data_IF_319658803986
#
_entry.id   IF_319658803986
#
_cell.length_a   1.000
_cell.length_b   1.000
_cell.length_c   1.000
_cell.angle_alpha   90.00
_cell.angle_beta   90.00
_cell.angle_gamma   90.00
#
_symmetry.space_group_name_H-M   'P 1'
#
loop_
_entity.id
_entity.type
_entity.pdbx_description
1 polymer ?
#
# COMPACT_ATOMS: atom_id res chain seq x y z
N UNK A 1 -9.57 -18.95 1.76
CA UNK A 1 -9.02 -18.38 2.93
C UNK A 1 -7.76 -17.76 1.51
N UNK A 2 -8.02 -16.43 1.65
CA UNK A 2 -7.15 -15.28 1.01
C UNK A 2 -6.53 -14.91 2.04
N UNK A 3 -4.90 -15.42 1.73
CA UNK A 3 -3.45 -15.76 2.39
C UNK A 3 -3.24 -14.20 2.30
N UNK A 4 -3.03 -13.20 2.69
CA UNK A 4 -3.14 -11.60 2.76
C UNK A 4 -1.76 -11.54 3.22
N UNK A 5 -0.17 -11.54 2.51
CA UNK A 5 0.09 -12.57 3.43
C UNK A 5 1.88 -12.05 2.41
N UNK A 6 2.51 -11.32 3.68
CA UNK A 6 4.22 -10.71 3.10
C UNK A 6 4.03 -9.04 2.52
N UNK A 7 4.16 -8.27 3.65
CA UNK A 7 4.45 -6.52 3.55
C UNK A 7 5.80 -5.94 3.98
N UNK A 8 6.52 -7.13 4.77
CA UNK A 8 7.53 -5.71 5.17
C UNK A 8 8.97 -6.21 5.68
N UNK A 9 9.86 -6.40 4.45
CA UNK A 9 11.29 -6.28 4.37
C UNK A 9 12.09 -6.50 3.41
N UNK A 10 13.11 -5.27 2.73
CA UNK A 10 14.21 -5.13 2.79
C UNK A 10 15.13 -4.28 1.25
N UNK A 11 15.83 -3.74 0.63
CA UNK A 11 17.41 -4.43 1.36
C UNK A 11 18.35 -3.22 1.57
N UNK A 12 19.49 -3.91 1.94
CA UNK A 12 20.64 -3.45 2.30
C UNK A 12 22.09 -4.02 1.72
N UNK A 13 21.83 -3.46 0.43
CA UNK A 13 23.32 -3.54 -0.54
C UNK A 13 23.17 -2.56 -1.71
N UNK A 14 23.25 -0.90 -1.67
CA UNK A 14 23.68 -0.25 -2.08
C UNK A 14 25.27 0.57 -1.64
N UNK A 15 25.54 0.29 -1.34
CA UNK A 15 26.88 0.39 -0.35
C UNK A 15 27.88 0.48 -0.95
N UNK A 16 28.02 0.36 -2.16
CA UNK A 16 29.46 0.41 -3.17
C UNK A 16 29.32 1.45 -4.52
N UNK A 17 28.83 2.58 -4.33
CA UNK A 17 28.52 3.53 -5.39
C UNK A 17 28.63 4.71 -4.60
N UNK A 18 29.35 4.70 -3.44
CA UNK A 18 29.02 5.68 -2.11
C UNK A 18 30.76 6.73 -2.58
N UNK A 19 30.55 7.21 -4.07
CA UNK A 19 31.83 8.19 -4.79
C UNK A 19 30.70 9.47 -3.77
N UNK A 20 31.85 10.09 -2.53
CA UNK A 20 31.48 10.98 -2.28
C UNK A 20 29.60 11.18 -1.41
N UNK A 21 29.57 11.54 -0.68
CA UNK A 21 28.01 11.75 0.11
C UNK A 21 27.48 12.72 -1.06
N UNK A 22 26.42 11.69 -1.28
CA UNK A 22 25.12 12.36 -1.83
C UNK A 22 24.42 12.99 -0.93
N UNK A 23 23.66 14.26 -0.51
CA UNK A 23 23.45 14.30 0.81
C UNK A 23 21.88 14.63 0.20
N UNK A 24 21.58 14.28 -1.01
CA UNK A 24 20.09 13.81 -1.40
C UNK A 24 19.58 12.59 -1.92
N UNK A 25 18.65 12.24 -1.78
CA UNK A 25 17.82 10.68 -1.71
C UNK A 25 17.37 10.98 -3.32
N UNK A 26 18.07 10.03 -4.04
CA UNK A 26 17.19 10.22 -5.76
C UNK A 26 15.87 9.40 -5.97
N UNK A 27 14.98 10.02 -6.85
CA UNK A 27 13.81 9.12 -7.35
C UNK A 27 14.26 7.95 -7.61
N UNK A 28 15.20 7.57 -8.54
CA UNK A 28 15.93 6.51 -8.66
C UNK A 28 16.19 4.92 -7.72
N UNK A 29 16.70 5.51 -6.11
CA UNK A 29 16.87 5.02 -5.16
C UNK A 29 15.84 4.36 -4.58
N UNK A 30 14.62 5.34 -4.55
CA UNK A 30 13.07 5.19 -4.13
C UNK A 30 12.45 4.03 -4.66
N UNK A 31 12.57 4.22 -6.00
CA UNK A 31 11.92 3.55 -6.91
C UNK A 31 12.92 2.22 -6.75
N UNK A 32 13.93 2.09 -6.65
CA UNK A 32 14.73 0.43 -6.60
C UNK A 32 14.39 0.33 -5.26
N UNK A 33 14.48 0.70 -4.33
CA UNK A 33 13.66 0.28 -2.78
C UNK A 33 12.54 -0.83 -2.89
N UNK A 34 12.09 -0.08 -3.79
CA UNK A 34 10.46 -0.37 -3.67
C UNK A 34 10.32 -1.86 -4.07
N UNK A 35 10.89 -1.83 -5.35
CA UNK A 35 11.23 -3.44 -6.03
C UNK A 35 11.67 -4.26 -5.11
N UNK A 36 13.01 -3.80 -4.53
CA UNK A 36 13.49 -4.67 -4.00
C UNK A 36 13.10 -5.42 -2.38
N UNK A 37 12.12 -4.24 -1.54
CA UNK A 37 11.08 -4.60 -0.53
C UNK A 37 10.30 -5.48 -1.40
N UNK A 38 9.70 -5.43 -2.37
CA UNK A 38 8.71 -6.15 -3.10
C UNK A 38 9.52 -7.33 -3.14
N UNK A 39 9.91 -7.58 -3.74
CA UNK A 39 10.90 -9.00 -4.16
C UNK A 39 11.40 -9.76 -2.72
N UNK A 40 11.59 -9.43 -1.82
CA UNK A 40 11.33 -9.88 -0.35
C UNK A 40 10.13 -10.73 0.16
N UNK A 41 8.72 -9.98 -0.42
CA UNK A 41 7.70 -10.74 -0.05
C UNK A 41 7.59 -11.47 -0.94
N UNK A 42 8.05 -11.81 -2.35
CA UNK A 42 7.96 -12.67 -3.39
C UNK A 42 6.55 -11.58 -4.56
N UNK A 43 6.80 -10.28 -4.27
CA UNK A 43 6.00 -9.63 -5.34
C UNK A 43 6.90 -8.85 -6.10
N UNK A 44 6.41 -8.47 -7.18
CA UNK A 44 7.31 -7.93 -8.17
C UNK A 44 6.17 -6.70 -8.57
N UNK A 45 7.79 -5.45 -8.40
CA UNK A 45 7.21 -3.92 -8.55
C UNK A 45 7.27 -3.77 -10.17
N UNK A 46 6.53 -3.54 -10.51
CA UNK A 46 6.50 -3.02 -12.47
C UNK A 46 6.50 -1.70 -12.82
N UNK A 47 6.85 -0.85 -13.54
CA UNK A 47 6.03 -0.16 -14.77
C UNK A 47 5.89 -0.06 -16.03
N UNK A 48 5.07 0.20 -16.58
CA UNK A 48 5.01 -0.17 -18.14
C UNK A 48 6.16 0.56 -19.16
N UNK A 49 5.94 2.04 -18.61
CA UNK A 49 7.55 3.21 -18.57
C UNK A 49 8.09 3.65 -17.62
N UNK A 50 8.88 3.90 -17.67
CA UNK A 50 9.71 4.92 -16.88
C UNK A 50 10.37 5.40 -17.61
N UNK A 51 10.63 7.24 -16.83
CA UNK A 51 11.24 8.10 -17.84
C UNK A 51 11.68 8.81 -16.86
N UNK A 52 12.99 9.00 -16.71
CA UNK A 52 13.68 10.06 -15.86
C UNK A 52 14.33 11.00 -16.93
N UNK A 53 13.93 12.21 -16.20
CA UNK A 53 14.30 13.73 -16.86
C UNK A 53 14.65 14.35 -15.76
N UNK A 54 15.96 15.35 -16.01
CA UNK A 54 15.92 16.63 -14.58
C UNK A 54 15.22 16.18 -12.93
N UNK A 55 15.91 15.11 -12.51
CA UNK A 55 15.50 15.09 -11.40
C UNK A 55 13.85 14.59 -11.00
N UNK A 56 13.48 14.15 -12.08
CA UNK A 56 11.88 13.82 -11.83
C UNK A 56 11.68 11.89 -12.70
N UNK A 57 11.19 11.19 -11.56
CA UNK A 57 11.20 10.20 -12.40
C UNK A 57 9.36 10.26 -12.61
N UNK A 58 9.23 9.86 -13.54
CA UNK A 58 7.54 9.52 -14.16
C UNK A 58 7.15 8.06 -14.74
N UNK A 59 6.26 7.21 -13.84
CA UNK A 59 6.17 6.03 -13.85
C UNK A 59 4.70 6.09 -14.62
N UNK A 60 4.06 5.36 -15.72
CA UNK A 60 3.05 4.51 -15.98
C UNK A 60 2.61 3.27 -16.10
N UNK A 61 1.68 2.82 -16.01
CA UNK A 61 1.31 1.71 -15.88
C UNK A 61 1.76 0.83 -14.77
N UNK A 62 2.23 1.40 -13.03
CA UNK A 62 3.02 0.68 -12.13
C UNK A 62 1.94 -0.69 -11.56
N UNK A 63 2.43 -1.65 -11.86
CA UNK A 63 1.43 -2.89 -11.19
C UNK A 63 2.37 -3.61 -9.95
N UNK A 64 1.81 -3.89 -9.03
CA UNK A 64 2.57 -4.43 -7.80
C UNK A 64 1.55 -6.07 -7.71
N UNK A 65 2.28 -7.32 -7.88
CA UNK A 65 1.71 -8.71 -7.97
C UNK A 65 2.47 -9.54 -7.99
N UNK A 66 1.78 -10.69 -7.23
CA UNK A 66 2.84 -11.82 -6.78
C UNK A 66 2.83 -12.24 -8.57
N UNK A 67 4.23 -12.98 -9.11
CA UNK A 67 3.85 -13.62 -10.23
C UNK A 67 2.94 -14.45 -10.91
N UNK A 68 2.26 -13.79 -11.74
CA UNK A 68 1.56 -15.02 -12.74
C UNK A 68 -0.08 -14.52 -11.78
N UNK A 69 0.03 -13.62 -11.16
CA UNK A 69 -1.41 -12.96 -10.37
C UNK A 69 -2.11 -11.77 -10.82
N UNK A 70 -3.11 -11.38 -10.37
CA UNK A 70 -3.22 -9.75 -10.35
C UNK A 70 -3.36 -9.01 -9.59
N UNK A 71 -3.02 -7.77 -9.24
CA UNK A 71 -2.48 -7.30 -8.36
C UNK A 71 -2.53 -5.96 -8.21
N UNK A 72 -2.62 -4.85 -7.15
CA UNK A 72 -2.59 -3.36 -7.05
C UNK A 72 -1.68 -2.66 -8.36
N UNK A 73 -2.63 -1.91 -8.85
CA UNK A 73 -2.43 -1.03 -10.17
C UNK A 73 -2.29 0.42 -9.44
N UNK A 74 -1.89 0.97 -10.50
CA UNK A 74 -1.63 2.82 -10.37
C UNK A 74 -1.04 3.42 -11.50
N UNK A 75 -1.81 4.29 -12.13
CA UNK A 75 -2.09 4.41 -13.63
C UNK A 75 -1.01 5.13 -13.93
N UNK A 76 -0.62 6.21 -12.95
CA UNK A 76 0.45 6.58 -13.44
C UNK A 76 1.34 7.45 -12.17
N UNK A 77 2.73 7.42 -11.48
CA UNK A 77 3.07 8.32 -10.24
C UNK A 77 4.24 8.89 -10.28
N UNK A 78 4.84 10.01 -10.21
CA UNK A 78 5.32 10.83 -10.64
C UNK A 78 6.32 11.13 -9.18
N UNK A 79 7.53 10.74 -9.40
CA UNK A 79 8.99 10.88 -7.65
C UNK A 79 9.68 12.50 -8.67
N UNK A 80 9.95 13.34 -7.38
CA UNK A 80 10.71 14.66 -7.99
C UNK A 80 11.19 14.82 -6.64
N UNK A 81 12.51 14.75 -7.25
CA UNK A 81 14.15 14.90 -6.31
C UNK A 81 13.74 16.82 -6.13
N UNK A 82 14.13 16.75 -4.66
CA UNK A 82 13.83 18.12 -3.93
C UNK A 82 15.23 18.33 -3.48
N UNK A 83 15.49 19.92 -3.45
CA UNK A 83 16.06 20.55 -3.32
C UNK A 83 16.95 20.40 -1.45
N UNK A 84 16.31 20.07 -0.56
CA UNK A 84 16.00 19.59 0.71
C UNK A 84 16.68 18.17 0.46
N UNK A 85 16.87 17.52 -0.12
CA UNK A 85 17.25 16.27 -0.37
C UNK A 85 16.57 15.00 -0.42
N UNK A 86 15.05 15.41 0.10
CA UNK A 86 13.40 14.34 -0.15
C UNK A 86 13.30 14.32 -1.73
N UNK A 87 12.37 13.58 -1.68
CA UNK A 87 11.73 13.03 -2.92
C UNK A 87 10.28 12.79 -2.21
N UNK A 88 9.65 13.92 -3.06
CA UNK A 88 8.07 14.01 -3.33
C UNK A 88 7.42 13.50 -4.56
N UNK A 89 6.85 12.04 -3.88
CA UNK A 89 5.61 11.17 -4.71
C UNK A 89 4.55 11.24 -4.47
N UNK A 90 3.69 11.49 -5.80
CA UNK A 90 2.46 12.03 -6.14
C UNK A 90 1.81 10.64 -7.20
N UNK A 91 1.42 9.56 -6.33
CA UNK A 91 -0.19 8.73 -7.40
C UNK A 91 -1.04 9.67 -8.09
N UNK A 92 -1.37 9.01 -9.58
CA UNK A 92 -2.43 9.39 -10.35
C UNK A 92 -3.24 9.00 -9.75
N UNK A 93 -4.56 9.27 -9.92
CA UNK A 93 -5.81 9.16 -9.55
C UNK A 93 -6.48 7.74 -9.98
N UNK A 94 -6.40 6.93 -10.58
CA UNK A 94 -6.26 5.48 -10.89
C UNK A 94 -5.70 4.28 -9.91
N UNK A 95 -6.21 4.31 -8.86
CA UNK A 95 -5.31 2.89 -8.14
C UNK A 95 -6.23 1.82 -8.13
N UNK A 96 -6.15 0.84 -7.89
CA UNK A 96 -7.15 -0.05 -7.53
C UNK A 96 -6.54 -1.49 -8.04
N UNK A 97 -7.14 -2.67 -8.04
CA UNK A 97 -6.83 -4.08 -8.09
C UNK A 97 -8.37 -4.93 -8.74
N UNK A 98 -8.28 -5.49 -9.79
CA UNK A 98 -9.64 -6.08 -10.38
C UNK A 98 -9.33 -7.55 -9.99
N UNK A 99 -9.93 -8.05 -8.89
CA UNK A 99 -10.16 -9.52 -9.15
C UNK A 99 -11.20 -9.96 -9.94
N UNK A 100 -10.53 -11.55 -10.26
CA UNK A 100 -11.13 -12.66 -11.27
C UNK A 100 -11.09 -13.78 -10.10
N UNK A 101 -12.12 -14.84 -10.41
CA UNK A 101 -12.51 -15.79 -10.31
C UNK A 101 -13.38 -16.34 -9.34
N UNK A 102 -12.97 -17.20 -8.09
CA UNK A 102 -14.18 -17.58 -6.78
C UNK A 102 -14.22 -16.38 -6.22
N UNK A 103 -13.30 -15.68 -6.25
CA UNK A 103 -13.74 -13.95 -5.48
C UNK A 103 -13.29 -12.85 -6.48
N UNK A 104 -14.14 -11.96 -6.63
CA UNK A 104 -14.44 -11.83 -8.20
C UNK A 104 -14.85 -9.77 -7.72
N UNK A 105 -14.62 -9.03 -8.07
CA UNK A 105 -14.52 -7.40 -7.86
C UNK A 105 -13.27 -7.02 -7.81
N UNK A 106 -13.82 -5.52 -7.74
CA UNK A 106 -12.58 -4.50 -7.63
C UNK A 106 -12.80 -3.94 -5.85
N UNK A 107 -11.26 -3.09 -5.90
CA UNK A 107 -10.76 -2.57 -4.77
C UNK A 107 -9.82 -1.33 -5.70
N UNK A 108 -10.63 -0.25 -5.27
CA UNK A 108 -10.09 1.30 -5.40
C UNK A 108 -9.64 1.86 -4.50
N UNK A 109 -8.62 2.89 -4.49
CA UNK A 109 -8.21 3.88 -3.68
C UNK A 109 -8.62 5.25 -4.26
N UNK A 110 -9.14 6.09 -3.79
CA UNK A 110 -9.56 7.35 -4.70
C UNK A 110 -8.70 8.52 -3.66
N UNK A 111 -8.23 9.13 -3.53
CA UNK A 111 -8.13 10.29 -3.04
C UNK A 111 -7.94 11.85 -3.78
N UNK A 112 -8.09 13.08 -2.91
CA UNK A 112 -8.14 14.43 -2.86
C UNK A 112 -6.67 15.09 -2.30
N UNK A 113 -5.64 14.89 -3.45
CA UNK A 113 -4.04 15.61 -2.98
C UNK A 113 -3.09 14.70 -2.32
N UNK A 114 -3.34 13.57 -2.56
CA UNK A 114 -2.63 12.60 -1.76
C UNK A 114 -0.96 13.12 -2.08
N UNK A 115 -0.10 13.25 -1.31
CA UNK A 115 1.48 13.56 -1.62
C UNK A 115 2.63 12.61 -0.51
N UNK A 116 3.27 12.27 -1.03
CA UNK A 116 4.36 11.40 -0.38
C UNK A 116 5.66 12.03 0.03
N UNK A 117 5.97 12.27 0.95
CA UNK A 117 7.79 12.82 0.67
C UNK A 117 8.39 11.57 1.41
N UNK A 118 9.39 10.82 0.38
CA UNK A 118 10.68 10.21 1.32
C UNK A 118 11.37 10.89 1.68
N UNK A 119 12.51 10.51 2.66
CA UNK A 119 13.27 10.46 3.27
C UNK A 119 14.49 10.29 4.01
N UNK A 120 15.38 9.96 4.13
CA UNK A 120 16.35 9.07 4.88
C UNK A 120 16.49 9.22 6.23
N UNK A 121 16.14 8.12 7.12
CA UNK A 121 15.64 8.51 8.62
C UNK A 121 16.38 7.09 9.42
N UNK A 122 17.31 7.52 10.07
CA UNK A 122 18.26 6.58 10.50
C UNK A 122 18.76 5.34 10.06
N UNK A 123 18.99 5.56 8.87
CA UNK A 123 19.68 4.64 8.08
C UNK A 123 18.67 3.60 7.66
N UNK A 124 17.69 3.84 7.44
CA UNK A 124 16.06 3.42 6.62
C UNK A 124 15.83 4.65 5.97
N UNK A 125 14.51 4.11 5.69
CA UNK A 125 13.73 5.16 5.12
C UNK A 125 12.59 5.48 5.91
N UNK A 126 12.12 6.94 5.69
CA UNK A 126 10.73 7.76 6.42
C UNK A 126 9.72 8.12 4.74
N UNK A 127 8.57 7.92 5.28
CA UNK A 127 7.24 8.39 4.16
C UNK A 127 6.22 9.31 5.25
N UNK A 128 6.60 10.96 5.07
CA UNK A 128 5.72 11.54 5.78
C UNK A 128 4.65 11.48 3.86
N UNK A 129 3.23 11.46 4.79
CA UNK A 129 2.07 11.57 3.55
C UNK A 129 0.93 12.17 4.00
N UNK A 130 0.13 12.76 3.10
CA UNK A 130 -1.28 13.63 3.21
C UNK A 130 -1.86 13.80 2.77
N UNK A 131 -3.19 13.73 2.42
CA UNK A 131 -4.28 14.00 1.59
C UNK A 131 -5.33 14.54 2.21
N UNK A 132 -6.00 15.76 1.57
CA UNK A 132 -7.15 16.12 2.08
C UNK A 132 -8.59 14.73 1.92
N UNK A 133 -8.37 14.19 1.41
CA UNK A 133 -9.02 12.66 0.94
C UNK A 133 -8.56 11.49 0.92
N UNK A 134 -8.97 10.51 1.64
CA UNK A 134 -8.35 9.23 1.42
C UNK A 134 -9.27 8.17 1.33
N UNK A 135 -10.42 7.51 0.64
CA UNK A 135 -10.84 6.48 0.80
C UNK A 135 -10.62 5.33 -0.21
N UNK A 136 -11.02 3.86 0.15
CA UNK A 136 -10.96 2.55 -0.34
C UNK A 136 -12.35 2.20 -0.44
N UNK A 137 -12.59 2.01 -1.30
CA UNK A 137 -14.11 1.77 -2.13
C UNK A 137 -13.96 0.29 -2.62
N UNK A 138 -14.52 -1.05 -2.08
CA UNK A 138 -14.74 -2.00 -2.91
C UNK A 138 -15.92 -2.38 -2.77
N UNK A 139 -16.33 -3.40 -3.93
CA UNK A 139 -17.31 -3.90 -4.56
C UNK A 139 -16.93 -5.48 -4.56
N UNK A 140 -17.15 -6.60 -3.80
CA UNK A 140 -16.70 -7.96 -3.79
C UNK A 140 -17.69 -8.85 -3.91
N UNK A 141 -17.40 -10.44 -4.74
CA UNK A 141 -18.33 -11.05 -4.83
C UNK A 141 -17.38 -12.47 -4.34
N UNK A 142 -17.50 -13.22 -3.53
CA UNK A 142 -16.56 -14.30 -3.00
C UNK A 142 -17.94 -15.70 -2.34
N UNK A 143 -17.59 -17.15 -2.34
CA UNK A 143 -17.83 -17.94 -2.38
C UNK A 143 -18.74 -18.15 -1.09
N UNK A 144 -19.93 -18.43 -0.78
CA UNK A 144 -20.60 -18.54 0.51
C UNK A 144 -20.72 -19.73 1.25
N UNK A 145 -21.12 -19.72 2.43
CA UNK A 145 -21.26 -21.79 3.01
C UNK A 145 -22.20 -21.87 2.51
N UNK A 146 -22.37 -23.19 2.32
CA UNK A 146 -23.88 -24.29 2.65
C UNK A 146 -23.59 -24.71 3.75
N UNK A 147 -24.78 -24.82 4.47
CA UNK A 147 -24.81 -26.13 5.81
C UNK A 147 -25.08 -27.65 5.27
N UNK A 148 -25.62 -27.86 3.99
CA UNK A 148 -26.38 -28.80 3.55
C UNK A 148 -25.35 -29.74 2.19
N UNK A 149 -24.46 -29.06 1.90
CA UNK A 149 -23.05 -29.26 1.19
C UNK A 149 -23.63 -28.70 -0.22
N UNK A 150 -24.72 -28.40 -0.43
CA UNK A 150 -25.21 -27.96 -1.48
C UNK A 150 -24.36 -26.63 -1.75
N UNK A 151 -24.11 -26.40 -3.65
CA UNK A 151 -23.28 -25.06 -3.80
C UNK A 151 -24.09 -24.39 -3.23
N UNK A 152 -23.23 -22.90 -2.42
CA UNK A 152 -23.65 -21.98 -1.86
C UNK A 152 -23.60 -20.80 -3.10
N UNK A 153 -24.85 -19.76 -2.82
CA UNK A 153 -24.81 -18.50 -3.89
C UNK A 153 -23.59 -17.74 -3.33
N UNK A 154 -22.58 -16.79 -4.53
CA UNK A 154 -21.98 -16.16 -3.68
C UNK A 154 -22.21 -15.28 -2.56
N UNK A 155 -21.64 -14.80 -1.73
CA UNK A 155 -22.03 -13.40 -1.11
C UNK A 155 -21.12 -12.08 -1.24
N UNK A 156 -22.30 -11.12 -1.95
CA UNK A 156 -21.80 -9.77 -2.18
C UNK A 156 -21.44 -8.92 -0.80
N UNK A 157 -20.11 -8.25 -0.96
CA UNK A 157 -19.72 -7.18 -0.38
C UNK A 157 -19.26 -6.08 -0.54
N UNK A 158 -19.60 -4.89 -0.45
CA UNK A 158 -18.93 -3.79 -0.66
C UNK A 158 -18.90 -2.82 0.48
N UNK A 159 -18.65 -1.52 0.08
CA UNK A 159 -17.80 -0.58 0.91
C UNK A 159 -17.14 0.37 0.41
N UNK A 160 -17.19 1.72 1.66
CA UNK A 160 -16.08 2.37 1.49
C UNK A 160 -15.66 2.44 3.01
N UNK A 161 -14.24 2.99 2.92
CA UNK A 161 -13.27 3.42 4.32
C UNK A 161 -12.71 4.73 3.94
N UNK A 162 -12.97 5.65 4.91
CA UNK A 162 -12.64 7.09 4.34
C UNK A 162 -11.85 7.97 5.17
N UNK A 163 -10.51 8.75 4.66
CA UNK A 163 -10.12 9.51 5.64
C UNK A 163 -10.25 11.13 5.19
N UNK A 164 -10.46 12.00 6.47
CA UNK A 164 -10.52 13.76 5.62
C UNK A 164 -9.53 13.80 6.34
N UNK A 165 -8.93 14.73 5.95
CA UNK A 165 -7.60 15.31 6.30
C UNK A 165 -6.75 14.73 7.35
N UNK A 166 -6.17 13.63 6.21
CA UNK A 166 -5.36 12.78 6.47
C UNK A 166 -3.96 13.16 6.78
N UNK A 167 -2.76 12.61 7.68
CA UNK A 167 -1.47 12.73 7.52
C UNK A 167 -0.82 12.04 8.18
N UNK A 168 0.27 11.48 8.50
CA UNK A 168 1.08 10.77 8.55
C UNK A 168 2.50 10.48 8.50
N UNK A 169 2.90 9.91 9.10
CA UNK A 169 4.36 9.11 8.63
C UNK A 169 4.96 7.42 9.03
N UNK A 170 5.05 6.71 7.63
CA UNK A 170 5.54 5.58 8.01
C UNK A 170 7.05 5.44 7.84
N UNK A 171 7.76 4.56 8.76
CA UNK A 171 8.80 4.38 8.85
C UNK A 171 9.68 3.23 8.55
N UNK A 172 10.57 2.96 7.92
CA UNK A 172 11.14 1.43 7.85
C UNK A 172 12.51 1.58 8.18
N UNK A 173 13.25 1.44 9.53
CA UNK A 173 14.81 0.84 9.53
C UNK A 173 15.21 -0.02 10.14
N UNK A 174 16.16 -0.25 8.55
CA UNK A 174 17.00 -1.72 8.66
C UNK A 174 17.91 -1.78 9.78
N UNK A 175 18.12 -3.20 9.97
CA UNK A 175 18.79 -3.46 11.17
C UNK A 175 18.83 -4.99 11.99
N UNK A 176 19.98 -5.43 12.95
CA UNK A 176 19.35 -6.95 13.43
C UNK A 176 18.08 -7.36 13.74
N UNK A 177 17.23 -6.00 14.11
CA UNK A 177 15.88 -6.00 14.39
C UNK A 177 15.09 -5.30 13.30
N UNK A 178 14.96 -5.70 11.75
CA UNK A 178 13.81 -4.43 11.54
C UNK A 178 12.59 -3.62 12.46
N UNK A 179 12.89 -2.48 12.38
CA UNK A 179 11.79 -1.47 12.76
C UNK A 179 11.00 -0.83 12.16
N UNK A 180 9.52 -0.88 12.35
CA UNK A 180 8.83 -0.35 11.27
C UNK A 180 7.82 0.41 12.10
N UNK A 181 8.02 2.06 11.93
CA UNK A 181 6.97 3.47 12.54
C UNK A 181 5.93 3.46 11.36
N UNK A 182 4.78 3.64 12.05
CA UNK A 182 3.50 3.88 11.63
C UNK A 182 2.53 5.13 12.43
N UNK A 183 2.53 6.36 12.01
CA UNK A 183 1.80 7.66 13.02
C UNK A 183 0.72 7.81 11.33
N UNK A 184 -0.27 7.96 12.13
CA UNK A 184 -1.55 8.28 11.37
C UNK A 184 -2.08 9.19 12.12
N UNK A 185 -2.80 10.49 11.60
CA UNK A 185 -4.02 10.85 11.78
C UNK A 185 -4.92 11.42 10.84
N UNK A 186 -6.10 11.65 11.13
CA UNK A 186 -7.52 11.99 10.41
C UNK A 186 -8.20 13.00 11.19
N UNK A 187 -9.22 13.94 10.83
CA UNK A 187 -10.03 14.84 10.81
C UNK A 187 -11.16 13.50 11.56
N UNK A 188 -11.44 12.60 10.24
CA UNK A 188 -12.36 11.69 10.24
C UNK A 188 -12.11 10.88 9.86
N UNK A 189 -12.63 9.49 10.97
CA UNK A 189 -12.57 8.17 9.64
C UNK A 189 -13.64 7.79 9.91
N UNK A 190 -14.60 7.09 8.38
CA UNK A 190 -15.58 6.94 8.17
C UNK A 190 -15.69 5.96 7.32
N UNK A 191 -16.59 4.93 7.53
CA UNK A 191 -17.09 3.88 6.75
C UNK A 191 -18.80 2.93 6.41
N UNK A 192 -18.67 2.64 5.71
CA UNK A 192 -19.78 2.24 5.22
C UNK A 192 -19.75 0.78 4.85
N UNK A 193 -20.07 -0.45 4.94
CA UNK A 193 -20.19 -2.07 4.32
C UNK A 193 -21.06 -2.39 4.37
N UNK A 194 -21.73 -3.24 3.41
CA UNK A 194 -22.69 -3.94 3.10
C UNK A 194 -22.44 -5.06 2.69
N UNK A 195 -23.28 -6.25 3.08
CA UNK A 195 -23.15 -7.56 2.85
C UNK A 195 -24.35 -8.12 2.57
N UNK A 196 -24.61 -9.03 1.75
CA UNK A 196 -25.64 -9.97 1.27
C UNK A 196 -24.93 -11.32 1.06
N UNK A 197 -25.34 -11.97 2.31
CA UNK A 197 -25.36 -13.73 2.36
C UNK A 197 -26.62 -14.09 2.01
N UNK A 198 -26.75 -14.69 1.04
CA UNK A 198 -28.39 -15.34 0.42
C UNK A 198 -27.83 -17.28 0.97
N UNK A 199 -27.10 -17.27 1.39
CA UNK A 199 -26.86 -18.91 2.17
C UNK A 199 -27.48 -18.65 3.10
N UNK A 200 -26.97 -17.58 3.86
CA UNK A 200 -27.82 -17.48 5.98
C UNK A 200 -28.69 -16.27 5.75
N UNK A 201 -29.50 -16.04 4.46
CA UNK A 201 -30.73 -15.47 4.43
C UNK A 201 -30.34 -13.81 5.02
N UNK A 202 -28.80 -13.53 5.35
CA UNK A 202 -28.49 -12.16 6.12
C UNK A 202 -28.26 -11.16 5.28
N UNK A 203 -28.82 -9.93 5.82
CA UNK A 203 -28.09 -9.08 4.81
C UNK A 203 -27.67 -7.88 6.27
N UNK A 204 -26.40 -7.19 6.05
CA UNK A 204 -25.82 -6.70 6.92
C UNK A 204 -25.11 -5.50 6.56
N UNK A 205 -25.74 -4.12 6.87
CA UNK A 205 -25.47 -2.66 6.46
C UNK A 205 -24.41 -2.21 8.03
N UNK A 206 -23.39 -2.06 8.06
CA UNK A 206 -22.60 -1.11 8.92
C UNK A 206 -22.63 -0.18 8.45
N UNK A 207 -22.50 1.35 9.35
CA UNK A 207 -22.09 2.67 8.96
C UNK A 207 -21.66 2.99 10.47
N UNK A 208 -19.93 3.85 9.63
CA UNK A 208 -19.63 4.66 11.19
C UNK A 208 -18.97 5.53 11.09
N UNK A 209 -19.26 6.81 11.97
CA UNK A 209 -18.16 8.00 11.66
C UNK A 209 -17.33 8.31 12.53
N UNK A 210 -16.10 8.41 12.87
CA UNK A 210 -15.23 8.88 13.82
C UNK A 210 -14.57 10.10 13.50
N UNK A 211 -14.52 11.16 14.93
CA UNK A 211 -13.81 12.11 14.57
C UNK A 211 -12.59 12.20 15.52
N UNK A 212 -11.65 13.03 14.65
CA UNK A 212 -10.56 12.43 15.33
C UNK A 212 -9.82 11.52 15.51
N UNK A 213 -8.95 11.23 14.59
CA UNK A 213 -8.21 9.83 14.98
C UNK A 213 -7.04 10.05 15.20
N UNK A 214 -5.90 9.36 15.42
CA UNK A 214 -4.58 9.38 16.08
C UNK A 214 -3.78 7.98 16.30
N UNK A 215 -3.30 7.61 15.40
CA UNK A 215 -2.76 6.17 15.83
C UNK A 215 -1.20 6.41 15.55
N UNK A 216 -0.45 5.90 16.61
CA UNK A 216 1.09 5.41 16.34
C UNK A 216 1.35 4.08 16.85
N UNK A 217 2.06 3.09 15.91
CA UNK A 217 1.86 1.62 16.17
C UNK A 217 3.99 2.19 16.00
N UNK A 218 4.54 1.14 16.35
CA UNK A 218 6.01 0.51 16.07
C UNK A 218 5.77 -1.09 16.58
N UNK A 219 6.67 -1.16 15.59
CA UNK A 219 6.77 -2.50 15.54
C UNK A 219 8.05 -3.56 14.88
N UNK A 220 8.80 -4.23 15.93
CA UNK A 220 10.01 -4.66 15.50
C UNK A 220 10.34 -5.94 15.06
N UNK A 221 10.73 -6.82 13.89
CA UNK A 221 10.81 -7.95 13.67
C UNK A 221 12.05 -8.18 13.42
N UNK A 222 12.53 -9.15 14.24
CA UNK A 222 13.79 -10.48 14.38
C UNK A 222 14.28 -11.19 13.54
N UNK A 223 15.72 -10.21 12.97
CA UNK A 223 16.07 -11.15 11.49
C UNK A 223 16.12 -12.40 11.45
N UNK A 224 15.57 -13.07 12.24
CA UNK A 224 15.18 -14.80 12.37
C UNK A 224 13.87 -15.36 12.06
N UNK A 225 13.33 -14.31 11.65
CA UNK A 225 11.65 -14.30 11.23
C UNK A 225 11.83 -14.09 9.69
N UNK A 226 11.72 -14.73 8.84
CA UNK A 226 11.40 -14.67 7.21
C UNK A 226 10.00 -13.75 7.10
N UNK A 227 10.11 -12.57 6.75
CA UNK A 227 8.82 -11.92 6.40
C UNK A 227 7.90 -13.02 5.40
N UNK A 228 8.13 -13.28 4.57
CA UNK A 228 7.25 -14.54 3.69
C UNK A 228 6.77 -15.38 4.96
N UNK A 229 7.15 -15.58 5.89
CA UNK A 229 6.46 -16.93 6.78
C UNK A 229 5.45 -15.93 7.91
N UNK A 230 5.65 -14.60 7.66
CA UNK A 230 4.12 -13.81 8.56
C UNK A 230 3.43 -13.71 7.72
N UNK A 231 3.59 -14.01 6.46
CA UNK A 231 2.81 -14.01 5.23
C UNK A 231 2.21 -15.07 5.32
#
# INVERSE_FOLDING_TARGET
>A
MFRMNAYLAAPAFAILMSGTAHAALTADQVWQSWKDAGALVGLTISAATENNSDGVLTLNGVSIAPEGASGLTISDMTLTEEDDGTVSIVPGADIGVAMEGDAEGSVNVTHDGLTITASEADGGMAYDYEAAKLDVVYDTKYPGTSFDGSEAPKVAASGNFGFSNLSGTYSDTPGANRTFGLDLKADTLAYSTNSDDPGMQMKQTSTSETAGIELSAEFALPSTIALASIA
#
